data_IF_115698067748
#
_entry.id   IF_115698067748
#
_cell.length_a   1.000
_cell.length_b   1.000
_cell.length_c   1.000
_cell.angle_alpha   90.00
_cell.angle_beta   90.00
_cell.angle_gamma   90.00
#
_symmetry.space_group_name_H-M   'P 1'
#
loop_
_entity.id
_entity.type
_entity.pdbx_description
1 polymer ?
#
# COMPACT_ATOMS: atom_id res chain seq x y z
N UNK A 1 0.98 -13.21 -13.75
CA UNK A 1 0.47 -12.30 -13.63
C UNK A 1 1.15 -12.15 -11.91
N UNK A 2 1.00 -11.33 -11.46
CA UNK A 2 1.86 -10.50 -10.48
C UNK A 2 0.28 -9.86 -9.66
N UNK A 3 0.62 -10.21 -8.18
CA UNK A 3 -0.58 -9.72 -7.23
C UNK A 3 0.31 -9.21 -6.06
N UNK A 4 0.15 -7.97 -4.97
CA UNK A 4 1.15 -7.68 -4.19
C UNK A 4 0.98 -6.64 -3.33
N UNK A 5 1.15 -6.53 -2.22
CA UNK A 5 0.88 -5.49 -1.28
C UNK A 5 2.26 -4.06 -1.54
N UNK A 6 3.30 -4.65 -2.07
CA UNK A 6 4.36 -4.08 -2.37
C UNK A 6 4.44 -2.75 -3.74
N UNK A 7 5.09 -1.85 -3.56
CA UNK A 7 5.04 -1.30 -4.50
C UNK A 7 5.63 -1.16 -5.78
N UNK A 8 5.26 -0.50 -6.91
CA UNK A 8 5.71 -0.77 -8.36
C UNK A 8 6.99 -0.88 -8.19
N UNK A 9 7.62 0.19 -7.92
CA UNK A 9 9.26 0.14 -8.28
C UNK A 9 9.85 -0.95 -7.86
N UNK A 10 9.95 -1.49 -6.50
CA UNK A 10 9.82 -2.77 -5.63
C UNK A 10 9.81 -4.22 -5.97
N UNK A 11 8.61 -4.18 -7.10
CA UNK A 11 8.03 -5.53 -8.10
C UNK A 11 8.68 -5.05 -9.59
N UNK A 12 9.05 -4.11 -10.36
CA UNK A 12 9.05 -4.09 -11.44
C UNK A 12 10.17 -4.72 -11.72
N UNK A 13 11.06 -4.97 -11.20
CA UNK A 13 12.48 -5.32 -11.55
C UNK A 13 11.98 -6.67 -11.43
N UNK A 14 11.54 -7.42 -10.80
CA UNK A 14 11.43 -9.07 -10.64
C UNK A 14 10.72 -9.34 -11.89
N UNK A 15 9.28 -8.33 -12.24
CA UNK A 15 8.40 -8.67 -13.08
C UNK A 15 9.40 -8.55 -14.44
N UNK A 16 10.38 -8.07 -14.57
CA UNK A 16 11.54 -7.90 -16.08
C UNK A 16 12.32 -8.98 -15.91
N UNK A 17 12.97 -8.94 -15.11
CA UNK A 17 14.07 -10.65 -14.67
C UNK A 17 13.30 -11.97 -15.17
N UNK A 18 11.95 -11.57 -14.83
CA UNK A 18 10.78 -12.88 -14.94
C UNK A 18 10.36 -13.28 -15.94
N UNK A 19 10.12 -12.07 -16.98
CA UNK A 19 9.98 -11.87 -18.68
C UNK A 19 8.43 -11.73 -18.30
N UNK A 20 7.87 -11.39 -17.65
CA UNK A 20 6.39 -10.77 -17.60
C UNK A 20 6.11 -9.64 -18.12
N UNK A 21 5.18 -9.56 -18.92
CA UNK A 21 4.82 -8.86 -19.84
C UNK A 21 3.83 -8.30 -19.70
N UNK A 22 3.21 -9.12 -18.72
CA UNK A 22 1.61 -8.56 -18.57
C UNK A 22 1.32 -7.56 -17.08
N UNK A 23 0.56 -6.81 -17.03
CA UNK A 23 0.23 -5.97 -16.16
C UNK A 23 0.68 -5.99 -14.62
N UNK A 24 0.70 -5.96 -13.37
CA UNK A 24 0.83 -6.15 -11.86
C UNK A 24 0.19 -5.42 -11.69
N UNK A 25 -0.61 -5.87 -10.40
CA UNK A 25 -1.44 -5.35 -9.57
C UNK A 25 -0.54 -5.16 -8.07
N UNK A 26 -0.84 -3.96 -7.72
CA UNK A 26 0.72 -4.10 -6.59
C UNK A 26 -0.10 -2.79 -5.30
N UNK A 27 0.35 -2.10 -4.25
CA UNK A 27 0.17 -1.85 -3.19
C UNK A 27 -1.55 -2.55 -2.89
N UNK A 28 -1.68 -3.66 -2.59
CA UNK A 28 -2.92 -4.42 -2.34
C UNK A 28 -3.66 -4.15 -3.06
N UNK A 29 -3.78 -3.62 -4.48
CA UNK A 29 -4.72 -3.45 -5.51
C UNK A 29 -5.17 -1.91 -5.52
N UNK A 30 -3.98 -1.21 -5.10
CA UNK A 30 -4.35 0.39 -5.33
C UNK A 30 -3.96 0.96 -6.53
N UNK A 31 -3.07 -0.43 -7.16
CA UNK A 31 -2.24 0.54 -8.80
C UNK A 31 -2.67 -0.73 -9.55
N UNK A 32 -2.88 -0.67 -10.87
CA UNK A 32 -2.32 -1.63 -11.67
C UNK A 32 -1.69 -1.19 -12.97
N UNK A 33 -0.04 -1.54 -13.16
CA UNK A 33 0.97 -0.79 -13.59
C UNK A 33 1.34 -1.63 -15.39
N UNK A 34 1.87 -1.20 -15.88
CA UNK A 34 2.47 -2.23 -16.95
C UNK A 34 4.25 -2.05 -16.61
N UNK A 35 4.47 -3.39 -16.43
CA UNK A 35 6.13 -3.21 -15.90
C UNK A 35 7.22 -2.96 -17.10
N UNK A 36 6.57 -3.11 -18.55
CA UNK A 36 7.67 -2.68 -19.36
C UNK A 36 7.84 -0.85 -19.49
N UNK A 37 6.58 -0.42 -19.52
CA UNK A 37 5.92 1.14 -20.10
C UNK A 37 6.61 1.65 -18.50
N UNK A 38 6.28 1.67 -17.22
CA UNK A 38 6.05 1.81 -16.18
C UNK A 38 4.34 2.79 -16.51
N UNK A 39 3.77 2.60 -17.28
CA UNK A 39 2.25 2.84 -17.29
C UNK A 39 1.29 2.36 -16.34
N UNK A 40 0.95 3.30 -15.35
CA UNK A 40 -0.11 3.14 -14.26
C UNK A 40 -1.38 3.01 -14.99
N UNK A 41 -1.88 2.07 -15.25
CA UNK A 41 -3.23 1.49 -15.88
C UNK A 41 -4.50 2.00 -14.95
N UNK A 42 -4.19 1.88 -13.75
CA UNK A 42 -5.03 2.14 -12.55
C UNK A 42 -4.59 2.76 -11.80
N UNK A 43 -4.76 3.73 -10.48
CA UNK A 43 -4.59 3.88 -9.74
C UNK A 43 -5.74 4.50 -8.39
N UNK A 44 -5.51 3.99 -7.73
CA UNK A 44 -6.49 4.47 -6.45
C UNK A 44 -5.98 4.71 -5.33
N UNK A 45 -5.62 6.28 -4.88
CA UNK A 45 -5.52 6.53 -4.19
C UNK A 45 -6.19 7.00 -2.69
N UNK A 46 -5.56 6.88 -1.76
CA UNK A 46 -6.31 7.66 -0.49
C UNK A 46 -6.63 9.22 -0.47
N UNK A 47 -7.98 9.65 -0.57
CA UNK A 47 -8.03 10.90 -0.60
C UNK A 47 -7.96 11.84 0.27
N UNK A 48 -7.32 13.11 -0.25
CA UNK A 48 -6.24 13.62 0.48
C UNK A 48 -6.68 14.37 1.70
N UNK A 49 -7.88 14.81 1.74
CA UNK A 49 -8.54 15.02 3.32
C UNK A 49 -8.31 14.28 4.25
N UNK A 50 -8.72 12.66 4.10
CA UNK A 50 -8.70 11.32 4.71
C UNK A 50 -7.38 11.00 5.52
N UNK A 51 -6.28 11.44 4.08
CA UNK A 51 -4.76 11.29 4.40
C UNK A 51 -4.66 12.03 5.14
N UNK A 52 -4.62 12.96 5.12
CA UNK A 52 -4.23 14.02 6.02
C UNK A 52 -5.10 14.42 8.01
N UNK A 53 -5.91 13.75 7.71
CA UNK A 53 -7.09 12.96 9.04
C UNK A 53 -6.69 12.00 9.52
N UNK A 54 -5.94 11.01 8.51
CA UNK A 54 -4.89 9.91 9.39
C UNK A 54 -4.11 10.37 9.86
N UNK A 55 -3.21 11.40 8.99
CA UNK A 55 -2.05 11.69 9.37
C UNK A 55 -1.54 12.30 11.06
N UNK A 56 -3.15 13.58 11.11
CA UNK A 56 -2.93 13.95 12.06
C UNK A 56 -3.25 13.03 12.99
N UNK A 57 -4.72 12.07 13.10
CA UNK A 57 -4.63 10.99 14.28
C UNK A 57 -3.44 10.07 14.59
N UNK A 58 -2.46 9.82 13.56
CA UNK A 58 -1.46 9.03 13.58
C UNK A 58 -0.48 10.22 14.52
N UNK A 59 -0.03 11.33 14.22
CA UNK A 59 0.61 11.99 14.99
C UNK A 59 0.55 11.97 16.16
N UNK A 60 -1.00 12.65 16.50
CA UNK A 60 -1.63 12.61 18.04
C UNK A 60 -1.21 11.92 18.77
N UNK A 61 -1.34 10.41 18.24
CA UNK A 61 -1.68 9.40 18.99
C UNK A 61 0.04 9.23 19.30
N UNK A 62 0.94 9.87 18.93
CA UNK A 62 2.99 9.64 18.66
C UNK A 62 2.97 8.29 17.50
N UNK A 63 2.50 8.17 17.04
CA UNK A 63 2.86 7.08 15.87
C UNK A 63 4.07 7.77 14.44
N UNK A 64 5.03 7.49 14.42
CA UNK A 64 5.19 7.35 13.03
C UNK A 64 4.65 6.82 11.86
N UNK A 65 5.05 6.92 10.94
CA UNK A 65 4.13 6.77 9.74
C UNK A 65 5.22 6.54 8.29
N UNK A 66 5.08 5.34 7.26
CA UNK A 66 5.76 6.24 5.86
C UNK A 66 4.74 6.22 5.18
N UNK A 67 5.04 7.21 4.07
CA UNK A 67 3.56 8.00 2.94
C UNK A 67 3.97 7.58 1.57
N UNK A 68 3.26 6.88 1.31
CA UNK A 68 3.46 6.66 -0.30
C UNK A 68 3.12 7.19 -1.33
N UNK A 69 3.78 8.16 -2.10
CA UNK A 69 2.97 9.07 -2.95
C UNK A 69 3.87 9.20 -4.39
N UNK A 70 3.28 8.76 -5.77
CA UNK A 70 3.45 8.71 -6.72
C UNK A 70 5.04 7.03 -6.88
N UNK A 71 4.59 6.65 -6.06
CA UNK A 71 5.70 5.34 -6.18
C UNK A 71 6.98 5.67 -5.08
N UNK A 72 7.05 6.67 -4.51
CA UNK A 72 7.72 7.01 -3.72
C UNK A 72 7.58 6.94 -2.19
N UNK A 73 8.89 6.91 -1.35
CA UNK A 73 8.52 6.59 -0.22
C UNK A 73 9.09 8.00 0.84
N UNK A 74 7.96 8.25 1.53
CA UNK A 74 8.06 9.44 2.87
C UNK A 74 7.93 9.51 3.82
N UNK A 75 9.03 10.20 4.58
CA UNK A 75 8.99 10.32 6.33
C UNK A 75 8.69 11.72 7.18
N UNK A 76 8.44 11.56 7.57
CA UNK A 76 8.70 13.01 8.44
C UNK A 76 10.11 13.08 9.02
N UNK A 77 10.52 12.04 9.37
CA UNK A 77 12.15 11.78 10.20
C UNK A 77 12.82 10.25 9.45
N UNK A 78 14.02 10.11 9.29
CA UNK A 78 14.63 9.16 9.28
C UNK A 78 14.56 8.19 10.59
N UNK A 79 13.66 7.59 10.48
CA UNK A 79 14.55 6.81 11.95
C UNK A 79 14.99 5.64 11.92
N UNK A 80 15.63 4.65 12.91
CA UNK A 80 16.40 3.57 12.62
C UNK A 80 15.57 2.47 12.37
N UNK A 81 14.12 2.73 12.31
CA UNK A 81 13.05 1.15 12.25
C UNK A 81 13.08 1.56 11.02
N UNK A 82 12.79 2.78 10.00
CA UNK A 82 12.22 3.60 8.58
C UNK A 82 13.58 3.28 8.23
N UNK A 83 14.79 3.44 8.20
CA UNK A 83 16.26 3.08 7.10
C UNK A 83 16.43 1.29 7.42
N UNK A 84 16.07 0.87 7.97
CA UNK A 84 15.90 -0.86 8.32
C UNK A 84 15.00 -1.48 7.72
N UNK A 85 13.74 -0.94 7.52
CA UNK A 85 12.92 -1.14 7.21
C UNK A 85 12.84 -0.95 5.52
N UNK A 86 13.22 0.29 4.80
CA UNK A 86 13.86 0.48 3.40
C UNK A 86 15.07 0.02 3.07
N UNK A 87 16.01 -0.77 3.74
CA UNK A 87 16.85 -1.15 3.63
C UNK A 87 16.68 -2.33 2.72
N UNK A 88 15.69 -3.12 4.04
CA UNK A 88 15.07 -4.69 3.93
C UNK A 88 14.38 -4.42 2.45
N UNK A 89 13.31 -3.69 1.87
CA UNK A 89 12.68 -3.87 0.57
C UNK A 89 13.36 -2.88 -0.48
N UNK A 90 15.05 -2.33 0.01
CA UNK A 90 15.62 -1.68 -0.92
C UNK A 90 14.97 -0.39 -1.65
N UNK A 91 14.33 1.03 -0.94
CA UNK A 91 14.25 1.55 -1.00
C UNK A 91 14.30 2.70 -0.48
N UNK A 92 14.55 3.94 -1.50
CA UNK A 92 14.99 5.36 -1.26
C UNK A 92 14.10 6.06 -0.69
N UNK A 93 14.42 6.20 0.65
CA UNK A 93 13.32 6.77 1.78
C UNK A 93 13.77 8.79 1.82
N UNK A 94 13.00 9.39 1.41
CA UNK A 94 12.81 11.03 1.41
C UNK A 94 12.42 11.43 2.64
N UNK A 95 12.82 12.28 3.52
CA UNK A 95 12.63 12.71 4.54
C UNK A 95 11.71 14.30 4.37
N UNK A 96 11.04 14.96 4.63
CA UNK A 96 10.23 15.76 4.61
C UNK A 96 9.62 16.84 5.42
N UNK A 97 10.69 16.50 6.31
CA UNK A 97 9.46 17.29 8.14
C UNK A 97 8.56 17.15 8.20
N UNK A 98 7.70 18.01 8.30
CA UNK A 98 6.39 18.53 8.06
C UNK A 98 5.43 17.76 7.12
N UNK A 99 5.42 16.35 7.29
CA UNK A 99 4.80 15.29 6.86
C UNK A 99 2.88 16.16 6.58
N UNK A 100 2.59 16.74 7.04
CA UNK A 100 1.10 17.15 6.80
C UNK A 100 1.04 18.27 6.03
N UNK A 101 2.38 19.52 6.56
CA UNK A 101 2.33 20.09 5.80
C UNK A 101 2.68 20.06 4.37
N UNK A 102 3.56 19.20 3.96
CA UNK A 102 4.25 18.31 3.34
C UNK A 102 3.29 17.94 1.80
N UNK A 103 2.25 17.03 2.42
CA UNK A 103 1.54 16.44 1.28
C UNK A 103 0.57 17.09 0.88
N UNK A 104 0.57 17.32 -0.36
CA UNK A 104 0.06 17.93 -1.58
C UNK A 104 -0.99 17.59 -2.36
N UNK A 105 -0.26 15.80 -2.79
CA UNK A 105 -1.20 14.97 -3.30
C UNK A 105 -1.55 14.17 -3.00
N UNK A 106 -2.64 13.08 -3.28
CA UNK A 106 -3.22 11.73 -3.01
C UNK A 106 -2.14 11.16 -2.47
N UNK A 107 -2.16 10.16 -1.57
CA UNK A 107 -1.15 9.15 -1.26
C UNK A 107 -1.63 7.89 -1.24
N UNK A 108 -0.82 6.74 -2.18
CA UNK A 108 -1.13 5.58 -2.29
C UNK A 108 -1.64 4.90 -1.02
N UNK A 109 -0.97 5.21 -0.15
CA UNK A 109 -0.87 4.43 1.15
C UNK A 109 -0.15 5.26 2.14
N UNK A 110 -0.36 4.72 3.48
CA UNK A 110 0.07 4.87 4.53
C UNK A 110 0.57 3.27 5.03
N UNK A 111 1.38 3.49 5.84
CA UNK A 111 2.17 2.38 6.77
C UNK A 111 2.44 2.60 8.25
N UNK A 112 1.89 2.27 9.23
CA UNK A 112 2.25 2.39 10.42
C UNK A 112 3.50 1.36 11.00
N UNK A 113 4.59 1.51 11.52
CA UNK A 113 5.64 0.53 11.48
C UNK A 113 5.50 0.39 13.39
N UNK A 114 5.15 -0.55 14.17
CA UNK A 114 5.54 -0.48 15.30
C UNK A 114 5.25 -1.99 15.87
N UNK A 115 5.00 -1.91 17.25
CA UNK A 115 5.08 -3.33 18.14
C UNK A 115 3.90 -3.85 18.38
N UNK A 116 3.63 -4.92 17.89
CA UNK A 116 2.26 -6.03 17.23
C UNK A 116 1.13 -5.55 17.71
N UNK A 117 1.63 -5.45 19.17
CA UNK A 117 0.45 -5.22 20.51
C UNK A 117 -0.43 -3.43 20.43
N UNK A 118 0.84 -3.03 20.08
CA UNK A 118 0.17 -1.48 19.81
C UNK A 118 -0.30 -0.90 18.91
N UNK A 119 0.00 -2.12 17.79
CA UNK A 119 -1.15 -1.60 16.24
C UNK A 119 -1.99 -2.39 16.45
N UNK A 120 -2.41 -3.18 17.44
CA UNK A 120 -3.78 -4.26 17.61
C UNK A 120 -4.28 -3.00 18.13
N UNK A 121 -3.86 -2.40 18.82
CA UNK A 121 -4.92 -1.23 20.07
C UNK A 121 -5.19 -0.36 18.50
N UNK A 122 -4.25 0.21 17.98
CA UNK A 122 -4.11 1.04 16.86
C UNK A 122 -5.20 1.05 15.64
N UNK A 123 -5.42 -0.35 15.69
CA UNK A 123 -5.97 -0.98 14.28
C UNK A 123 -7.63 -0.83 15.09
N UNK A 124 -8.36 -0.69 16.13
CA UNK A 124 -9.47 -0.70 16.54
C UNK A 124 -9.56 0.55 16.62
N UNK A 125 -8.69 1.32 17.08
CA UNK A 125 -9.09 2.82 17.53
C UNK A 125 -9.37 3.31 15.97
N UNK A 126 -8.52 3.16 15.04
CA UNK A 126 -8.38 4.22 13.44
C UNK A 126 -9.84 3.14 12.68
N UNK A 127 -10.21 1.55 12.97
CA UNK A 127 -11.59 1.16 12.44
C UNK A 127 -12.11 2.37 12.90
N UNK A 128 -12.41 2.02 14.16
CA UNK A 128 -13.75 2.91 14.36
C UNK A 128 -13.70 4.74 14.44
N UNK A 129 -12.24 4.80 14.62
CA UNK A 129 -12.63 6.86 14.44
C UNK A 129 -13.14 6.54 12.75
N UNK A 130 -12.75 5.67 11.42
CA UNK A 130 -12.75 6.05 9.86
C UNK A 130 -13.84 5.29 9.58
N UNK A 131 -14.54 4.39 10.58
CA UNK A 131 -16.19 4.06 10.23
C UNK A 131 -16.67 3.66 8.56
N UNK A 132 -15.03 2.53 8.21
CA UNK A 132 -14.89 2.50 6.58
C UNK A 132 -15.02 2.92 5.38
N UNK A 133 -14.61 4.57 5.84
CA UNK A 133 -14.18 5.74 4.90
C UNK A 133 -12.48 5.42 4.45
N UNK A 134 -11.42 4.10 5.49
CA UNK A 134 -10.56 4.10 4.86
C UNK A 134 -10.26 2.63 4.83
N UNK A 135 -9.87 1.70 4.41
CA UNK A 135 -9.59 0.49 4.47
C UNK A 135 -8.06 0.26 5.34
N UNK A 136 -8.32 -0.31 6.53
CA UNK A 136 -7.27 -0.72 7.37
C UNK A 136 -6.95 -1.94 8.17
N UNK A 137 -5.70 -2.24 7.86
CA UNK A 137 -5.62 -3.75 7.80
C UNK A 137 -4.13 -3.92 7.96
N UNK A 138 -3.79 -5.25 8.89
CA UNK A 138 -2.58 -5.61 8.76
C UNK A 138 -1.73 -6.63 8.03
N UNK A 139 -1.00 -6.07 7.88
CA UNK A 139 -0.03 -6.95 6.57
C UNK A 139 0.75 -7.98 7.27
N UNK A 140 1.36 -7.76 8.29
CA UNK A 140 2.35 -8.21 9.19
C UNK A 140 2.01 -8.10 10.54
N UNK A 141 2.18 -8.64 11.68
CA UNK A 141 2.06 -8.22 12.89
C UNK A 141 2.51 -6.98 13.42
N UNK A 142 3.88 -6.34 12.84
CA UNK A 142 4.27 -5.14 12.83
C UNK A 142 4.00 -3.78 11.74
N UNK A 143 3.03 -3.89 11.10
CA UNK A 143 3.12 -3.52 9.96
C UNK A 143 1.35 -3.27 9.99
N UNK A 144 0.80 -1.71 10.26
CA UNK A 144 -0.46 -1.67 10.10
C UNK A 144 -0.61 -0.36 8.89
N UNK A 145 -1.77 -0.77 7.97
CA UNK A 145 -1.62 -0.20 6.45
C UNK A 145 -3.22 0.39 6.39
N UNK A 146 -2.98 1.72 6.07
CA UNK A 146 -4.02 1.99 5.63
C UNK A 146 -3.74 2.58 4.12
N UNK A 147 -5.57 2.21 3.19
CA UNK A 147 -5.34 2.36 2.09
C UNK A 147 -6.97 3.33 1.85
N UNK A 148 -7.18 3.84 0.10
CA UNK A 148 -8.88 3.59 -0.19
C UNK A 148 -9.43 2.64 0.48
N UNK A 149 -11.07 2.50 0.61
CA UNK A 149 -11.61 2.20 1.37
C UNK A 149 -12.19 1.10 0.26
N UNK A 150 -12.13 0.94 -0.87
CA UNK A 150 -12.37 -0.37 -2.20
C UNK A 150 -11.12 -0.63 -2.80
N UNK A 151 -9.73 -0.45 -1.71
CA UNK A 151 -8.33 -0.98 -2.46
C UNK A 151 -8.50 -2.78 -1.76
N UNK A 152 -8.79 -3.54 -2.85
CA UNK A 152 -8.31 -4.73 -2.62
C UNK A 152 -7.84 -5.47 -3.49
N UNK A 153 -7.19 -6.52 -2.69
CA UNK A 153 -6.29 -7.44 -4.20
C UNK A 153 -7.42 -8.13 -5.24
N UNK A 154 -8.59 -8.29 -4.96
CA UNK A 154 -9.51 -8.97 -5.41
C UNK A 154 -10.05 -7.83 -6.70
N UNK A 155 -10.71 -6.37 -6.31
CA UNK A 155 -10.70 -5.54 -7.00
C UNK A 155 -9.15 -4.46 -7.61
N UNK A 156 -8.09 -5.11 -7.29
CA UNK A 156 -7.19 -5.01 -8.53
C UNK A 156 -7.28 -6.14 -9.51
N UNK A 157 -7.36 -7.27 -9.21
CA UNK A 157 -7.17 -8.25 -10.23
C UNK A 157 -8.66 -8.54 -10.78
N UNK A 158 -9.68 -8.02 -10.28
CA UNK A 158 -10.93 -7.61 -11.34
C UNK A 158 -10.92 -6.70 -12.48
N UNK A 159 -10.11 -5.43 -12.23
CA UNK A 159 -9.56 -4.69 -13.27
C UNK A 159 -9.02 -4.87 -14.21
N UNK A 160 -8.14 -6.05 -14.21
CA UNK A 160 -7.17 -6.67 -14.90
C UNK A 160 -8.03 -8.22 -15.55
N UNK A 161 -8.55 -8.54 -15.08
CA UNK A 161 -9.36 -9.93 -15.52
C UNK A 161 -10.16 -9.13 -16.86
N UNK A 162 -10.62 -8.44 -16.26
CA UNK A 162 -11.67 -7.60 -17.30
C UNK A 162 -11.23 -6.87 -18.74
N UNK A 163 -9.83 -6.31 -18.22
CA UNK A 163 -8.44 -5.72 -19.06
C UNK A 163 -7.98 -7.01 -20.42
N UNK A 164 -8.27 -7.92 -19.69
CA UNK A 164 -7.29 -9.13 -20.27
C UNK A 164 -8.24 -10.17 -20.91
N UNK A 165 -9.30 -9.97 -20.32
CA UNK A 165 -10.62 -10.95 -21.23
C UNK A 165 -10.32 -12.19 -20.90
N UNK A 166 -10.10 -12.89 -19.20
CA UNK A 166 -10.33 -14.08 -18.11
C UNK A 166 -11.15 -13.88 -17.42
N UNK A 167 -11.52 -14.67 -16.72
CA UNK A 167 -12.88 -14.82 -15.81
C UNK A 167 -11.80 -15.55 -14.54
N UNK A 168 -12.16 -14.88 -13.17
CA UNK A 168 -12.05 -15.63 -11.86
C UNK A 168 -12.10 -17.24 -12.01
N UNK A 169 -12.50 -17.57 -12.48
CA UNK A 169 -12.99 -19.17 -12.99
C UNK A 169 -10.99 -19.94 -13.76
N UNK A 170 -10.32 -19.13 -14.35
CA UNK A 170 -9.15 -19.87 -14.61
C UNK A 170 -8.23 -18.74 -14.63
N UNK A 171 -8.33 -18.87 -13.28
CA UNK A 171 -7.14 -17.85 -12.33
C UNK A 171 -6.72 -19.24 -11.10
N UNK A 172 -5.43 -19.37 -11.05
CA UNK A 172 -5.00 -19.72 -9.96
C UNK A 172 -4.26 -18.77 -9.01
N UNK A 173 -4.99 -18.58 -7.85
CA UNK A 173 -3.75 -17.27 -6.94
C UNK A 173 -3.14 -18.23 -5.67
N UNK A 174 -1.84 -17.99 -5.55
CA UNK A 174 -0.73 -18.55 -4.51
C UNK A 174 -0.79 -17.31 -3.28
N UNK A 175 -0.96 -16.83 -2.32
CA UNK A 175 -0.91 -16.38 -1.51
C UNK A 175 -0.52 -17.09 0.11
N UNK A 176 0.00 -16.34 0.83
CA UNK A 176 0.28 -16.81 2.18
C UNK A 176 -0.07 -15.36 3.19
N UNK A 177 -0.52 -14.37 3.09
CA UNK A 177 -1.57 -13.83 4.00
C UNK A 177 -3.00 -13.11 3.87
N UNK A 178 -2.85 -12.76 5.55
CA UNK A 178 -4.93 -12.72 5.55
C UNK A 178 -5.34 -12.17 4.37
N UNK A 179 -4.59 -11.05 3.70
CA UNK A 179 -5.07 -10.58 2.40
C UNK A 179 -5.42 -10.99 1.00
N UNK A 180 -5.13 -12.12 1.43
CA UNK A 180 -5.05 -13.41 -0.04
C UNK A 180 -6.17 -13.84 0.14
N UNK A 181 -6.66 -14.33 1.23
CA UNK A 181 -8.41 -14.60 1.73
C UNK A 181 -9.08 -14.17 0.51
N UNK A 182 -9.12 -13.10 0.36
CA UNK A 182 -10.27 -12.35 -0.33
C UNK A 182 -9.89 -12.85 -1.98
N UNK A 183 -8.55 -13.00 -2.74
CA UNK A 183 -8.64 -14.26 -3.63
C UNK A 183 -8.66 -15.20 -4.07
N UNK A 184 -9.54 -16.33 -3.04
CA UNK A 184 -9.62 -17.61 -3.06
C UNK A 184 -11.33 -17.54 -3.38
#
# INVERSE_FOLDING_TARGET
MLVTGRMFQSVRRYALEAGLDDPVVCYQGAVVAEPQSGTWLRHVPIPLDLAREAITALHDDGFGMNCYVNDELYVAEITPEARRYADFQQLELRPVGDLLAWLRDPPTKLVVIDDPEELDELEARMKARFEGRLYISKSLPFFLEFAAPDVTKAAGLEFLAQRLGFTRARTVAFGDGENDVELV
#
